data_IF_656886961733
#
_entry.id   IF_656886961733
#
_cell.length_a   1.000
_cell.length_b   1.000
_cell.length_c   1.000
_cell.angle_alpha   90.00
_cell.angle_beta   90.00
_cell.angle_gamma   90.00
#
_symmetry.space_group_name_H-M   'P 1'
#
loop_
_entity.id
_entity.type
_entity.pdbx_description
1 polymer ?
#
# COMPACT_ATOMS: atom_id res chain seq x y z
N UNK A 1 -24.73 -15.45 -18.58
CA UNK A 1 -25.52 -14.15 -18.66
C UNK A 1 -24.68 -13.28 -17.30
N UNK A 2 -24.59 -14.04 -16.41
CA UNK A 2 -24.29 -13.84 -14.87
C UNK A 2 -22.50 -13.74 -15.54
N UNK A 3 -22.21 -14.46 -15.60
CA UNK A 3 -20.87 -14.75 -16.14
C UNK A 3 -20.25 -13.53 -17.42
N UNK A 4 -20.96 -12.92 -18.31
CA UNK A 4 -20.28 -11.72 -18.84
C UNK A 4 -20.55 -11.00 -18.17
N UNK A 5 -21.59 -10.31 -17.17
CA UNK A 5 -22.09 -8.92 -16.33
C UNK A 5 -20.94 -9.04 -15.53
N UNK A 6 -20.18 -9.65 -15.21
CA UNK A 6 -18.76 -10.02 -14.25
C UNK A 6 -17.89 -9.63 -14.84
N UNK A 7 -17.71 -9.87 -16.42
CA UNK A 7 -16.31 -9.71 -17.22
C UNK A 7 -16.82 -8.34 -17.50
N UNK A 8 -17.44 -7.27 -17.76
CA UNK A 8 -17.85 -6.46 -18.03
C UNK A 8 -17.65 -5.14 -16.96
N UNK A 9 -17.93 -6.09 -16.31
CA UNK A 9 -17.80 -4.73 -15.07
C UNK A 9 -15.95 -5.26 -14.24
N UNK A 10 -15.42 -6.09 -14.24
CA UNK A 10 -13.80 -6.08 -14.31
C UNK A 10 -13.40 -5.29 -15.00
N UNK A 11 -13.85 -5.34 -16.18
CA UNK A 11 -13.53 -4.74 -17.59
C UNK A 11 -13.73 -3.31 -17.61
N UNK A 12 -15.03 -2.58 -17.28
CA UNK A 12 -15.19 -1.05 -16.61
C UNK A 12 -14.16 -0.98 -15.77
N UNK A 13 -14.25 -1.71 -15.08
CA UNK A 13 -13.12 -0.79 -13.20
C UNK A 13 -11.84 -0.95 -14.11
N UNK A 14 -10.94 -1.88 -14.45
CA UNK A 14 -9.91 -1.97 -14.95
C UNK A 14 -9.55 -0.58 -16.03
N UNK A 15 -10.64 -0.37 -17.03
CA UNK A 15 -10.69 0.91 -17.61
C UNK A 15 -10.34 2.48 -16.87
N UNK A 16 -11.11 1.91 -16.33
CA UNK A 16 -11.61 3.49 -15.38
C UNK A 16 -9.95 3.51 -14.35
N UNK A 17 -9.54 2.51 -14.03
CA UNK A 17 -8.43 2.86 -12.81
C UNK A 17 -7.34 2.73 -13.80
N UNK A 18 -7.53 2.73 -15.12
CA UNK A 18 -6.03 2.88 -15.54
C UNK A 18 -5.61 4.52 -16.69
N UNK A 19 -7.11 5.27 -16.21
CA UNK A 19 -6.68 6.32 -16.10
C UNK A 19 -6.23 7.40 -15.23
N UNK A 20 -6.35 6.63 -13.73
CA UNK A 20 -5.94 6.96 -12.27
C UNK A 20 -4.56 6.08 -12.11
N UNK A 21 -3.87 6.93 -12.40
CA UNK A 21 -2.61 6.26 -11.58
C UNK A 21 -1.90 5.85 -10.47
N UNK A 22 -2.77 6.27 -9.48
CA UNK A 22 -2.63 6.50 -8.35
C UNK A 22 -3.08 4.75 -8.01
N UNK A 23 -2.00 4.27 -6.84
CA UNK A 23 -2.48 3.37 -6.53
C UNK A 23 -3.19 3.33 -4.93
N UNK A 24 -4.32 2.36 -5.19
CA UNK A 24 -5.22 2.16 -3.92
C UNK A 24 -4.86 1.99 -2.49
N UNK A 25 -3.54 1.82 -2.48
CA UNK A 25 -2.96 1.07 -1.23
C UNK A 25 -2.57 2.76 -0.58
N UNK A 26 -2.54 2.52 0.73
CA UNK A 26 -2.80 3.74 1.68
C UNK A 26 -1.85 2.97 2.47
N UNK A 27 -0.58 4.10 3.73
CA UNK A 27 0.08 3.33 4.26
C UNK A 27 0.47 4.55 5.50
N UNK A 28 0.35 4.30 6.54
CA UNK A 28 0.95 4.58 7.88
C UNK A 28 2.47 4.84 7.77
N UNK A 29 3.10 4.60 7.03
CA UNK A 29 4.60 3.64 7.66
C UNK A 29 5.73 5.06 8.48
N UNK A 30 5.19 5.97 7.89
CA UNK A 30 5.72 7.55 8.25
C UNK A 30 5.43 7.69 10.02
N UNK A 31 3.92 7.25 9.99
CA UNK A 31 3.41 7.14 11.66
C UNK A 31 4.50 6.41 12.96
N UNK A 32 4.39 5.32 12.09
CA UNK A 32 5.01 3.79 12.78
C UNK A 32 6.77 3.97 12.54
N UNK A 33 7.25 4.57 12.09
CA UNK A 33 8.57 5.01 12.34
C UNK A 33 9.02 5.98 12.84
N UNK A 34 8.55 6.94 12.74
CA UNK A 34 8.28 7.97 14.02
C UNK A 34 8.00 7.74 15.23
N UNK A 35 7.16 6.71 15.68
CA UNK A 35 7.37 6.09 16.90
C UNK A 35 8.28 5.43 17.17
N UNK A 36 9.03 4.77 16.33
CA UNK A 36 10.11 3.79 16.62
C UNK A 36 11.37 4.76 16.51
N UNK A 37 11.46 5.82 16.25
CA UNK A 37 12.36 6.81 16.53
C UNK A 37 13.38 7.18 15.89
N UNK A 38 13.38 6.33 13.91
CA UNK A 38 14.21 6.28 13.93
C UNK A 38 14.25 7.32 12.54
N UNK A 39 15.03 7.77 11.65
CA UNK A 39 15.06 8.40 10.15
C UNK A 39 14.92 7.70 9.40
N UNK A 40 14.19 8.00 7.73
CA UNK A 40 14.32 7.17 6.66
C UNK A 40 15.36 6.56 6.35
N UNK A 41 16.44 7.60 6.43
CA UNK A 41 17.75 6.80 6.56
C UNK A 41 17.63 5.18 7.30
N UNK A 42 18.00 5.43 8.44
CA UNK A 42 17.70 4.25 9.58
C UNK A 42 16.80 3.03 9.06
N UNK A 43 15.99 3.45 8.68
CA UNK A 43 14.55 2.42 8.63
C UNK A 43 15.04 1.97 7.50
N UNK A 44 15.79 2.32 5.52
CA UNK A 44 16.53 1.89 5.43
C UNK A 44 17.08 0.64 5.57
N UNK A 45 18.17 1.33 6.31
CA UNK A 45 19.11 0.20 6.98
C UNK A 45 18.73 -0.70 7.84
N UNK A 46 17.55 -0.85 8.30
CA UNK A 46 17.28 -1.89 9.35
C UNK A 46 16.83 -2.91 8.12
N UNK A 47 15.53 -2.21 7.17
CA UNK A 47 14.94 -2.93 6.19
C UNK A 47 15.83 -3.25 5.12
N UNK A 48 17.30 -2.95 5.23
CA UNK A 48 17.95 -3.78 3.81
C UNK A 48 17.79 -3.05 3.06
N UNK A 49 16.89 -1.50 2.84
CA UNK A 49 16.34 -0.70 1.68
C UNK A 49 17.20 0.77 1.53
N UNK A 50 17.21 1.41 0.50
CA UNK A 50 17.65 2.42 0.25
C UNK A 50 17.04 3.22 0.86
N UNK A 51 17.07 4.90 2.01
CA UNK A 51 16.51 6.01 2.40
C UNK A 51 15.29 6.25 0.66
N UNK A 52 15.83 5.94 -0.36
CA UNK A 52 14.82 6.72 -1.36
C UNK A 52 13.50 5.91 -1.05
N UNK A 53 14.24 4.19 -1.22
CA UNK A 53 12.63 3.67 -1.23
C UNK A 53 11.96 3.80 0.02
N UNK A 54 12.42 3.87 1.21
CA UNK A 54 10.94 3.88 2.28
C UNK A 54 10.89 5.86 2.18
N UNK A 55 11.39 6.99 1.02
CA UNK A 55 10.84 7.74 1.03
C UNK A 55 9.38 7.30 0.20
N UNK A 56 9.78 6.87 -1.07
CA UNK A 56 8.86 6.66 -2.17
C UNK A 56 7.87 5.89 -1.52
N UNK A 57 8.04 4.93 -0.90
CA UNK A 57 6.57 3.93 0.19
C UNK A 57 5.78 5.28 0.98
N UNK A 58 6.62 5.79 1.71
CA UNK A 58 5.88 7.01 2.80
C UNK A 58 4.86 7.79 1.51
N UNK A 59 5.19 7.86 0.25
CA UNK A 59 4.38 9.20 -0.36
C UNK A 59 3.93 7.97 -0.96
N UNK A 60 3.44 6.91 -0.89
CA UNK A 60 2.86 6.67 -1.57
C UNK A 60 3.22 6.06 -3.16
N UNK A 61 4.40 6.15 -3.59
CA UNK A 61 4.85 6.41 -4.78
C UNK A 61 5.36 4.88 -5.50
N UNK A 62 5.66 3.73 -4.06
CA UNK A 62 6.10 2.81 -4.39
C UNK A 62 5.39 1.81 -3.59
N UNK A 63 4.65 0.41 -3.85
CA UNK A 63 4.23 -0.51 -3.22
C UNK A 63 5.14 -1.13 -2.71
N UNK A 64 5.43 -2.00 -2.16
CA UNK A 64 6.75 -2.75 -1.80
C UNK A 64 6.19 -4.18 -1.52
N UNK A 65 7.45 -5.41 -1.57
CA UNK A 65 7.16 -6.55 -1.87
C UNK A 65 6.54 -7.14 -0.64
N UNK A 66 5.77 -8.44 -0.63
CA UNK A 66 5.34 -8.77 0.40
C UNK A 66 6.16 -8.94 1.89
N UNK A 67 7.55 -9.29 0.86
CA UNK A 67 8.29 -9.49 2.41
C UNK A 67 8.89 -8.12 3.22
N UNK A 68 9.28 -7.30 2.16
CA UNK A 68 9.51 -6.08 2.31
C UNK A 68 8.23 -5.19 3.20
N UNK A 69 7.12 -5.50 3.59
CA UNK A 69 5.74 -5.10 3.76
C UNK A 69 5.64 -5.79 5.48
N UNK A 70 5.99 -7.24 5.42
CA UNK A 70 6.27 -7.83 6.54
C UNK A 70 7.56 -7.53 7.51
N UNK A 71 8.72 -7.15 6.55
CA UNK A 71 9.78 -6.78 7.66
C UNK A 71 9.57 -5.67 8.29
N UNK A 72 8.98 -4.87 7.21
CA UNK A 72 8.44 -3.24 8.38
C UNK A 72 7.84 -3.26 9.22
N UNK A 73 6.83 -4.41 8.98
CA UNK A 73 5.46 -4.54 10.12
C UNK A 73 6.51 -4.85 11.21
N UNK A 74 7.17 -6.12 11.10
CA UNK A 74 8.37 -6.74 12.17
C UNK A 74 8.66 -5.64 13.22
N UNK A 75 9.55 -4.90 12.01
CA UNK A 75 10.35 -4.03 12.64
C UNK A 75 10.13 -2.80 13.63
N UNK A 76 8.59 -2.68 13.37
CA UNK A 76 7.83 -1.49 13.76
C UNK A 76 7.05 -2.16 15.21
N UNK A 77 7.01 -3.59 15.21
CA UNK A 77 6.46 -4.28 16.14
C UNK A 77 4.59 -3.94 16.01
N UNK A 78 4.07 -4.35 14.83
CA UNK A 78 2.82 -3.78 14.33
C UNK A 78 2.74 -5.30 13.63
N UNK A 79 1.20 -5.30 12.96
CA UNK A 79 1.11 -6.03 11.97
C UNK A 79 1.01 -4.76 10.72
N UNK A 80 0.77 -5.83 9.65
CA UNK A 80 1.76 -5.27 8.18
C UNK A 80 -0.15 -4.96 7.78
N UNK A 81 -1.13 -4.60 8.57
CA UNK A 81 -2.44 -4.45 8.31
C UNK A 81 -2.26 -2.57 9.30
N UNK A 82 -1.69 -2.75 10.17
CA UNK A 82 -1.31 -1.63 10.66
C UNK A 82 -0.78 -0.35 10.16
N UNK A 83 -0.05 -0.73 9.12
CA UNK A 83 0.93 0.18 8.37
C UNK A 83 0.02 0.43 7.05
N UNK A 84 0.10 -0.80 6.38
CA UNK A 84 -0.32 -0.37 4.86
C UNK A 84 -2.28 -1.01 4.98
N UNK A 85 -2.77 -0.32 4.11
CA UNK A 85 -4.60 -0.60 3.90
C UNK A 85 -4.71 -0.55 2.42
N UNK A 86 -5.69 -0.82 2.12
CA UNK A 86 -5.95 -0.90 0.47
C UNK A 86 -7.19 -0.84 0.47
N UNK A 87 -7.73 0.52 0.17
CA UNK A 87 -9.21 0.54 -0.29
C UNK A 87 -9.38 0.75 -2.07
N UNK A 88 -10.72 0.46 -1.98
CA UNK A 88 -11.44 0.90 -3.22
C UNK A 88 -12.70 1.62 -3.18
N UNK A 89 -13.03 2.63 -4.07
CA UNK A 89 -14.42 3.74 -3.65
C UNK A 89 -15.19 2.67 -4.56
N UNK A 90 -15.31 2.38 -5.31
CA UNK A 90 -15.97 1.29 -6.00
C UNK A 90 -16.89 0.38 -4.83
N UNK A 91 -15.70 -0.47 -4.20
CA UNK A 91 -16.08 -1.08 -3.02
C UNK A 91 -16.85 -1.03 -2.12
N UNK A 92 -16.59 0.44 -1.78
CA UNK A 92 -17.50 1.06 -0.90
C UNK A 92 -18.64 1.15 -1.32
N UNK A 93 -18.92 1.23 -2.15
CA UNK A 93 -20.87 1.71 -2.90
C UNK A 93 -21.06 0.11 -3.46
N UNK A 94 -20.64 -0.46 -3.93
CA UNK A 94 -21.25 -1.69 -3.76
C UNK A 94 -21.78 -2.46 -2.58
N UNK A 95 -21.03 -2.48 -1.65
CA UNK A 95 -21.47 -2.85 -0.14
C UNK A 95 -22.77 -2.30 0.97
N UNK A 96 -23.02 -1.08 0.24
CA UNK A 96 -24.35 -0.44 0.33
C UNK A 96 -25.40 -0.65 0.00
#
# INVERSE_FOLDING_TARGET
MLYLTRIIVILTWIIVRKGDERMPLYNRLKEHRARLGVNQQEMGALAGVSRQTISQIERGDYSPSVTLALKLAKLCQVSVEDIFSYEEDVRNEAEK
#
